data_IF_139870697456
#
_entry.id   IF_139870697456
#
_cell.length_a   1.000
_cell.length_b   1.000
_cell.length_c   1.000
_cell.angle_alpha   90.00
_cell.angle_beta   90.00
_cell.angle_gamma   90.00
#
_symmetry.space_group_name_H-M   'P 1'
#
loop_
_entity.id
_entity.type
_entity.pdbx_description
1 polymer ?
#
# COMPACT_ATOMS: atom_id res chain seq x y z
N UNK A 1 18.11 -4.57 3.59
CA UNK A 1 17.61 -5.33 2.75
C UNK A 1 16.33 -5.81 2.03
N UNK A 2 15.56 -4.66 1.99
CA UNK A 2 13.90 -4.78 1.70
C UNK A 2 13.48 -5.67 1.03
N UNK A 3 12.28 -6.55 1.81
CA UNK A 3 11.65 -7.56 1.19
C UNK A 3 11.48 -7.50 -0.41
N UNK A 4 12.20 -8.04 -1.49
CA UNK A 4 12.11 -7.84 -3.09
C UNK A 4 10.60 -8.13 -3.02
N UNK A 5 9.76 -8.82 -2.87
CA UNK A 5 8.01 -8.88 -2.90
C UNK A 5 7.30 -7.49 -2.64
N UNK A 6 7.45 -6.48 -1.48
CA UNK A 6 7.44 -5.13 -1.08
C UNK A 6 7.72 -4.49 -2.68
N UNK A 7 8.56 -4.11 -3.25
CA UNK A 7 8.86 -3.79 -4.43
C UNK A 7 8.40 -3.84 -5.22
N UNK A 8 7.82 -5.13 -5.44
CA UNK A 8 6.92 -5.89 -6.53
C UNK A 8 5.75 -5.02 -6.56
N UNK A 9 4.99 -4.99 -5.44
CA UNK A 9 3.39 -4.54 -5.24
C UNK A 9 3.61 -2.70 -5.52
N UNK A 10 4.44 -2.53 -5.13
CA UNK A 10 4.77 -1.16 -5.16
C UNK A 10 5.13 -0.21 -6.14
N UNK A 11 5.19 -1.01 -7.44
CA UNK A 11 5.85 -0.56 -8.64
C UNK A 11 4.62 -1.33 -9.33
N UNK A 12 3.87 -1.88 -9.35
CA UNK A 12 2.42 -2.38 -9.51
C UNK A 12 1.93 -1.17 -9.42
N UNK A 13 1.87 -0.41 -7.90
CA UNK A 13 0.76 0.41 -7.62
C UNK A 13 1.00 1.49 -8.41
N UNK A 14 2.31 1.98 -8.64
CA UNK A 14 2.92 3.07 -9.54
C UNK A 14 2.14 3.32 -10.49
N UNK A 15 3.00 2.07 -11.70
CA UNK A 15 2.39 1.94 -13.13
C UNK A 15 1.07 1.82 -13.25
N UNK A 16 0.23 1.25 -12.08
CA UNK A 16 -1.15 0.91 -12.02
C UNK A 16 -1.80 2.48 -11.95
N UNK A 17 -0.98 3.57 -11.43
CA UNK A 17 -1.47 4.70 -11.10
C UNK A 17 -2.82 4.33 -9.54
N UNK A 18 -2.71 3.22 -8.99
CA UNK A 18 -3.71 3.12 -7.94
C UNK A 18 -3.07 4.43 -6.58
N UNK A 19 -4.11 4.27 -5.87
CA UNK A 19 -4.58 5.61 -5.03
C UNK A 19 -4.26 4.58 -3.64
N UNK A 20 -4.35 3.94 -3.45
CA UNK A 20 -4.26 3.01 -2.68
C UNK A 20 -3.92 1.25 -2.72
N UNK A 21 -2.96 1.32 -1.70
CA UNK A 21 -2.13 0.04 -1.70
C UNK A 21 -2.88 -1.10 -0.24
N UNK A 22 -3.91 -1.89 -0.26
CA UNK A 22 -4.85 -2.16 0.91
C UNK A 22 -3.98 -3.68 0.99
N UNK A 23 -3.01 -3.86 1.87
CA UNK A 23 -2.04 -4.70 2.65
C UNK A 23 -2.57 -5.45 4.22
N UNK A 24 -2.67 -6.59 4.62
CA UNK A 24 -2.02 -7.10 6.11
C UNK A 24 -0.42 -6.86 6.45
N UNK A 25 0.28 -7.06 4.98
CA UNK A 25 1.74 -6.68 5.68
C UNK A 25 2.76 -6.07 6.30
N UNK A 26 3.01 -6.50 7.19
CA UNK A 26 3.68 -5.05 8.18
C UNK A 26 4.72 -4.39 7.97
N UNK A 27 4.92 -5.14 7.16
CA UNK A 27 6.74 -4.03 6.43
C UNK A 27 6.32 -3.12 5.22
N UNK A 28 4.70 -3.39 4.54
CA UNK A 28 4.35 -2.62 3.58
C UNK A 28 3.87 -1.59 4.48
N UNK A 29 3.23 -1.83 5.37
CA UNK A 29 2.41 -0.92 6.56
C UNK A 29 3.24 -0.11 7.49
N UNK A 30 4.52 -0.64 7.66
CA UNK A 30 5.45 0.61 7.86
C UNK A 30 5.64 2.23 7.08
N UNK A 31 5.05 1.87 6.02
CA UNK A 31 5.24 2.68 5.03
C UNK A 31 3.19 3.38 5.31
N UNK A 32 3.58 4.68 5.99
CA UNK A 32 2.27 5.00 6.21
C UNK A 32 1.23 5.37 4.42
N UNK A 33 2.45 6.06 3.47
CA UNK A 33 2.46 6.55 2.21
C UNK A 33 3.36 6.45 1.07
N UNK A 34 3.42 5.81 0.01
CA UNK A 34 4.66 5.97 -0.97
C UNK A 34 3.94 6.65 -1.99
N UNK A 35 5.10 7.87 -1.94
CA UNK A 35 4.11 8.68 -3.34
C UNK A 35 2.70 9.54 -3.01
N UNK A 36 2.00 9.57 -3.66
CA UNK A 36 0.62 9.54 -3.43
C UNK A 36 0.14 8.11 -3.83
N UNK A 37 0.50 7.18 -3.27
CA UNK A 37 -0.28 6.09 -2.78
C UNK A 37 -0.26 5.83 -1.05
N UNK A 38 -1.75 5.76 -0.85
CA UNK A 38 -1.80 5.69 0.29
C UNK A 38 -1.65 3.92 0.58
N UNK A 39 -1.02 3.05 2.03
CA UNK A 39 -0.66 1.83 2.38
C UNK A 39 -1.70 1.96 3.43
N UNK A 40 -2.67 0.61 3.44
CA UNK A 40 -3.78 0.97 4.93
C UNK A 40 -3.64 -0.61 4.96
N UNK A 41 -4.65 -0.86 6.09
CA UNK A 41 -5.18 -2.39 6.33
C UNK A 41 -6.95 -1.96 5.66
N UNK A 42 -7.40 -3.14 5.21
CA UNK A 42 -8.65 -3.15 4.78
C UNK A 42 -9.99 -2.23 5.19
N UNK A 43 -9.69 -2.67 6.85
CA UNK A 43 -10.95 -2.30 8.22
C UNK A 43 -10.68 -0.75 7.75
N UNK A 44 -9.36 0.21 7.82
CA UNK A 44 -9.49 1.02 7.50
C UNK A 44 -9.78 2.54 6.41
N UNK A 45 -9.65 0.96 5.30
CA UNK A 45 -10.50 1.07 3.77
C UNK A 45 -11.65 1.69 3.67
N UNK A 46 -12.48 0.62 4.24
CA UNK A 46 -13.68 0.52 4.76
C UNK A 46 -14.29 1.72 5.72
N UNK A 47 -13.76 2.18 6.33
CA UNK A 47 -14.17 3.06 6.92
C UNK A 47 -14.32 4.65 6.28
N UNK A 48 -13.27 5.06 5.30
CA UNK A 48 -13.03 5.94 4.20
C UNK A 48 -14.00 5.84 3.11
N UNK A 49 -15.20 5.07 3.46
CA UNK A 49 -16.51 4.37 2.30
C UNK A 49 -18.02 4.85 2.98
N UNK A 50 -17.46 4.85 4.27
CA UNK A 50 -18.55 5.42 5.12
C UNK A 50 -19.15 6.70 5.24
#
# INVERSE_FOLDING_TARGET
MDDPDDDMVIECAVVGKATHIITGDKHLLTFSKYQDIHILKAAAFLELLA
#
